data_IF_253631728034
#
_entry.id   IF_253631728034
#
_cell.length_a   1.000
_cell.length_b   1.000
_cell.length_c   1.000
_cell.angle_alpha   90.00
_cell.angle_beta   90.00
_cell.angle_gamma   90.00
#
_symmetry.space_group_name_H-M   'P 1'
#
loop_
_entity.id
_entity.type
_entity.pdbx_description
1 polymer ?
#
# COMPACT_ATOMS: atom_id res chain seq x y z
N UNK A 1 69.42 87.61 -67.80
CA UNK A 1 69.39 87.14 -65.85
C UNK A 1 68.12 86.23 -65.79
N UNK A 2 68.15 85.22 -66.16
CA UNK A 2 67.40 84.47 -66.28
C UNK A 2 67.34 82.86 -66.00
N UNK A 3 68.68 81.85 -66.54
CA UNK A 3 68.87 81.13 -66.62
C UNK A 3 69.27 80.53 -64.76
N UNK A 4 69.49 81.21 -63.77
CA UNK A 4 69.24 80.68 -62.36
C UNK A 4 68.19 80.47 -61.48
N UNK A 5 66.78 81.58 -62.03
CA UNK A 5 65.60 81.07 -61.68
C UNK A 5 65.20 80.01 -62.02
N UNK A 6 65.20 79.65 -63.63
CA UNK A 6 64.66 78.18 -64.22
C UNK A 6 65.34 77.30 -63.31
N UNK A 7 66.88 77.08 -62.88
CA UNK A 7 67.04 76.06 -62.11
C UNK A 7 66.00 75.75 -61.08
N UNK A 8 66.36 76.66 -60.12
CA UNK A 8 65.21 76.48 -58.71
C UNK A 8 63.90 75.90 -59.27
N UNK A 9 63.47 76.74 -60.30
CA UNK A 9 62.06 75.87 -60.29
C UNK A 9 62.06 74.76 -60.29
N UNK A 10 62.87 73.82 -61.26
CA UNK A 10 62.94 72.41 -61.83
C UNK A 10 63.40 71.78 -60.37
N UNK A 11 64.26 72.14 -59.48
CA UNK A 11 64.65 71.50 -57.81
C UNK A 11 63.48 71.78 -57.22
N UNK A 12 62.66 72.26 -57.12
CA UNK A 12 60.99 72.54 -56.74
C UNK A 12 60.40 71.53 -56.89
N UNK A 13 60.18 71.75 -58.43
CA UNK A 13 59.62 70.11 -59.50
C UNK A 13 59.75 69.01 -59.00
N UNK A 14 61.19 69.08 -58.78
CA UNK A 14 62.22 67.32 -58.76
C UNK A 14 61.46 66.80 -56.86
N UNK A 15 61.47 68.06 -56.13
CA UNK A 15 61.64 67.54 -54.50
C UNK A 15 60.02 67.62 -54.69
N UNK A 16 58.94 68.20 -54.88
CA UNK A 16 57.34 67.58 -55.15
C UNK A 16 57.54 66.31 -55.42
N UNK A 17 57.85 66.22 -56.98
CA UNK A 17 57.86 64.55 -57.63
C UNK A 17 58.57 63.77 -56.45
N UNK A 18 58.88 63.80 -55.59
CA UNK A 18 59.91 63.07 -54.48
C UNK A 18 59.15 62.82 -53.75
N UNK A 19 58.58 64.12 -52.98
CA UNK A 19 57.72 63.46 -51.79
C UNK A 19 56.32 63.64 -51.88
N UNK A 20 55.39 63.40 -53.46
CA UNK A 20 54.55 62.45 -54.24
C UNK A 20 54.92 61.28 -53.99
N UNK A 21 56.41 60.53 -54.53
CA UNK A 21 56.42 59.09 -54.64
C UNK A 21 56.73 58.65 -53.52
N UNK A 22 57.10 59.49 -52.65
CA UNK A 22 57.54 58.67 -50.97
C UNK A 22 55.78 58.79 -50.00
N UNK A 23 55.14 59.76 -50.37
CA UNK A 23 53.61 59.71 -49.85
C UNK A 23 53.43 58.63 -50.49
N UNK A 24 52.86 58.50 -51.78
CA UNK A 24 52.38 57.62 -52.40
C UNK A 24 52.89 56.13 -52.22
N UNK A 25 54.12 55.78 -51.81
CA UNK A 25 54.70 54.27 -50.91
C UNK A 25 54.35 54.73 -49.45
N UNK A 26 54.31 55.20 -48.56
CA UNK A 26 53.62 55.52 -47.42
C UNK A 26 52.24 54.89 -47.00
N UNK A 27 51.05 55.80 -48.33
CA UNK A 27 50.04 54.99 -48.70
C UNK A 27 49.78 53.86 -49.09
N UNK A 28 50.64 53.12 -50.11
CA UNK A 28 50.47 51.75 -50.30
C UNK A 28 50.90 50.99 -49.32
N UNK A 29 52.02 51.23 -48.18
CA UNK A 29 52.23 50.59 -47.27
C UNK A 29 50.82 50.87 -46.28
N UNK A 30 50.75 52.07 -46.19
CA UNK A 30 49.47 51.84 -44.82
C UNK A 30 48.25 51.00 -45.53
N UNK A 31 48.03 50.68 -46.87
CA UNK A 31 46.75 49.88 -47.28
C UNK A 31 46.83 48.74 -47.39
N UNK A 32 48.13 48.10 -47.36
CA UNK A 32 48.45 47.25 -47.51
C UNK A 32 48.26 46.25 -45.85
N UNK A 33 49.06 46.93 -45.01
CA UNK A 33 48.76 46.60 -43.36
C UNK A 33 47.14 46.66 -42.68
N UNK A 34 46.32 47.69 -43.48
CA UNK A 34 44.63 47.28 -42.89
C UNK A 34 43.95 46.29 -44.10
N UNK A 35 44.50 46.40 -44.97
CA UNK A 35 43.96 44.91 -45.63
C UNK A 35 44.56 43.77 -45.07
N UNK A 36 45.54 43.62 -44.85
CA UNK A 36 46.23 42.02 -44.14
C UNK A 36 45.24 42.11 -42.49
N UNK A 37 44.93 43.39 -42.01
CA UNK A 37 44.43 43.44 -40.76
C UNK A 37 43.20 42.68 -40.90
N UNK A 38 41.98 43.37 -41.78
CA UNK A 38 41.31 42.84 -42.26
C UNK A 38 40.34 41.20 -42.70
N UNK A 39 41.55 41.22 -43.53
CA UNK A 39 41.89 39.41 -44.28
C UNK A 39 41.98 38.95 -42.93
N UNK A 40 42.70 39.14 -42.23
CA UNK A 40 43.51 38.12 -41.31
C UNK A 40 41.84 37.94 -39.82
N UNK A 41 41.18 39.44 -39.28
CA UNK A 41 39.99 39.45 -38.84
C UNK A 41 39.17 38.87 -39.49
N UNK A 42 39.17 38.51 -40.68
CA UNK A 42 37.75 37.89 -41.81
C UNK A 42 37.73 36.46 -41.66
N UNK A 43 39.01 35.88 -41.63
CA UNK A 43 39.55 34.32 -41.43
C UNK A 43 38.99 34.27 -39.86
N UNK A 44 39.60 34.67 -38.52
CA UNK A 44 39.08 34.77 -37.26
C UNK A 44 37.61 34.30 -37.66
N UNK A 45 36.74 35.01 -37.89
CA UNK A 45 35.54 35.31 -37.68
C UNK A 45 35.04 33.96 -38.59
N UNK A 46 35.46 33.61 -39.65
CA UNK A 46 34.78 32.20 -40.63
C UNK A 46 35.21 31.31 -39.72
N UNK A 47 36.25 31.24 -38.75
CA UNK A 47 36.67 30.22 -38.15
C UNK A 47 35.89 29.80 -36.89
N UNK A 48 35.51 31.07 -36.38
CA UNK A 48 34.46 31.13 -35.13
C UNK A 48 33.28 30.78 -35.97
N UNK A 49 32.66 31.63 -36.60
CA UNK A 49 31.42 31.21 -37.45
C UNK A 49 31.28 29.53 -37.72
N UNK A 50 32.25 28.85 -38.18
CA UNK A 50 32.17 27.58 -38.20
C UNK A 50 32.43 26.53 -36.83
N UNK A 51 33.15 26.86 -35.95
CA UNK A 51 33.22 26.28 -34.39
C UNK A 51 31.79 26.66 -33.67
N UNK A 52 31.22 27.76 -33.91
CA UNK A 52 30.07 27.89 -33.61
C UNK A 52 28.74 27.15 -34.39
N UNK A 53 28.85 26.80 -35.52
CA UNK A 53 27.84 25.82 -36.26
C UNK A 53 28.01 24.40 -35.66
N UNK A 54 29.27 24.08 -35.78
CA UNK A 54 29.38 22.73 -34.85
C UNK A 54 29.20 23.00 -33.70
N UNK A 55 29.29 23.53 -33.27
CA UNK A 55 28.97 23.41 -31.21
C UNK A 55 27.43 23.10 -31.41
N UNK A 56 26.62 24.05 -32.22
CA UNK A 56 25.10 23.90 -32.27
C UNK A 56 24.42 22.66 -32.99
N UNK A 57 25.08 22.45 -34.06
CA UNK A 57 24.71 20.56 -34.15
C UNK A 57 25.04 19.90 -33.37
N UNK A 58 26.13 19.55 -32.69
CA UNK A 58 26.18 19.09 -31.38
C UNK A 58 25.16 18.75 -29.87
N UNK A 59 24.88 20.57 -29.61
CA UNK A 59 23.98 20.90 -28.57
C UNK A 59 22.72 20.32 -29.02
N UNK A 60 21.83 20.11 -30.47
CA UNK A 60 20.98 20.07 -30.52
C UNK A 60 20.67 18.38 -30.35
N UNK A 61 21.93 17.62 -30.97
CA UNK A 61 21.90 16.17 -30.75
C UNK A 61 22.22 15.65 -29.21
N UNK A 62 22.42 16.61 -28.40
CA UNK A 62 22.43 16.39 -26.78
C UNK A 62 21.19 16.67 -26.24
N UNK A 63 20.43 18.05 -26.90
CA UNK A 63 19.15 18.01 -25.96
C UNK A 63 17.98 16.87 -26.37
N UNK A 64 18.21 16.68 -27.67
CA UNK A 64 17.42 15.38 -28.38
C UNK A 64 17.54 14.14 -27.39
N UNK A 65 18.43 13.91 -27.03
CA UNK A 65 19.40 12.16 -26.50
C UNK A 65 18.77 12.52 -25.01
N UNK A 66 18.80 13.35 -24.28
CA UNK A 66 18.16 13.62 -22.90
C UNK A 66 16.88 13.45 -23.07
N UNK A 67 16.31 14.48 -23.61
CA UNK A 67 14.46 13.91 -23.67
C UNK A 67 14.24 12.61 -24.37
N UNK A 68 14.80 11.73 -25.16
CA UNK A 68 14.57 10.71 -25.14
C UNK A 68 14.96 9.48 -24.71
N UNK A 69 16.12 9.69 -23.45
CA UNK A 69 16.69 8.75 -22.97
C UNK A 69 15.70 8.62 -21.38
N UNK A 70 15.05 9.67 -21.07
CA UNK A 70 14.13 9.69 -19.90
C UNK A 70 12.72 9.37 -20.18
N UNK A 71 12.08 9.78 -21.60
CA UNK A 71 11.37 8.84 -22.23
C UNK A 71 11.16 7.18 -22.22
N UNK A 72 12.88 6.58 -22.51
CA UNK A 72 13.16 5.50 -22.73
C UNK A 72 12.59 5.04 -21.10
N UNK A 73 13.34 5.85 -20.16
CA UNK A 73 13.66 5.27 -18.72
C UNK A 73 12.17 5.42 -18.01
N UNK A 74 10.86 6.22 -18.32
CA UNK A 74 9.69 6.13 -18.14
C UNK A 74 8.56 5.07 -18.21
N UNK A 75 8.87 4.98 -19.59
CA UNK A 75 8.51 3.88 -20.45
C UNK A 75 8.62 2.60 -19.96
N UNK A 76 9.87 1.91 -19.93
CA UNK A 76 10.29 0.95 -18.95
C UNK A 76 9.85 0.75 -17.74
N UNK A 77 10.01 1.61 -16.80
CA UNK A 77 9.27 1.85 -15.40
C UNK A 77 7.87 1.73 -15.27
N UNK A 78 6.90 2.35 -16.42
CA UNK A 78 5.74 2.34 -16.37
C UNK A 78 5.61 0.69 -16.82
N UNK A 79 5.77 -0.02 -17.78
CA UNK A 79 6.30 -1.25 -18.23
C UNK A 79 6.20 -1.99 -17.16
N UNK A 80 7.57 -1.56 -16.39
CA UNK A 80 7.83 -2.67 -14.79
C UNK A 80 6.58 -2.95 -13.85
N UNK A 81 6.34 -1.57 -13.38
CA UNK A 81 5.23 -1.00 -12.85
C UNK A 81 3.66 -2.29 -13.28
N UNK A 82 3.40 -2.31 -14.29
CA UNK A 82 2.54 -2.55 -15.28
C UNK A 82 2.37 -4.11 -14.83
N UNK A 83 3.69 -4.74 -14.92
CA UNK A 83 3.93 -6.33 -14.91
C UNK A 83 3.74 -6.79 -13.60
N UNK A 84 4.71 -6.36 -12.31
CA UNK A 84 4.76 -6.07 -11.27
C UNK A 84 2.99 -6.22 -10.53
N UNK A 85 2.20 -5.04 -10.90
CA UNK A 85 1.39 -4.84 -10.60
C UNK A 85 -0.32 -6.22 -11.24
N UNK A 86 0.30 -6.35 -12.07
CA UNK A 86 -0.14 -7.69 -12.43
C UNK A 86 -0.21 -8.74 -11.91
N UNK A 87 0.72 -8.93 -11.51
CA UNK A 87 1.57 -10.49 -10.92
C UNK A 87 1.00 -10.34 -9.46
N UNK A 88 1.17 -9.44 -8.65
CA UNK A 88 0.86 -9.13 -7.52
C UNK A 88 -1.24 -9.42 -7.64
N UNK A 89 -1.62 -8.34 -7.96
CA UNK A 89 -3.54 -8.95 -8.82
C UNK A 89 -3.73 -10.35 -8.82
N UNK A 90 -3.03 -11.31 -9.46
CA UNK A 90 -3.53 -12.70 -9.67
C UNK A 90 -2.76 -13.47 -8.49
N UNK A 91 -1.95 -12.68 -7.14
CA UNK A 91 -1.56 -13.85 -6.32
C UNK A 91 -2.04 -13.44 -4.93
N UNK A 92 -2.47 -12.21 -4.98
CA UNK A 92 -3.15 -11.73 -3.96
C UNK A 92 -4.06 -12.57 -3.31
N UNK A 93 -5.09 -13.07 -3.94
CA UNK A 93 -6.19 -13.99 -3.10
C UNK A 93 -5.27 -15.22 -2.43
N UNK A 94 -4.42 -16.12 -3.42
CA UNK A 94 -3.85 -17.29 -3.02
C UNK A 94 -2.91 -17.17 -1.68
N UNK A 95 -2.05 -15.64 -1.70
CA UNK A 95 -1.08 -15.72 -0.19
C UNK A 95 -2.11 -15.39 0.94
N UNK A 96 -3.15 -14.44 0.63
CA UNK A 96 -4.30 -14.12 1.62
C UNK A 96 -4.48 -15.93 2.22
N UNK A 97 -5.28 -16.60 1.48
CA UNK A 97 -5.81 -18.08 1.56
C UNK A 97 -4.23 -18.71 2.50
N UNK A 98 -3.56 -18.69 1.87
CA UNK A 98 -2.39 -19.54 2.30
C UNK A 98 -1.68 -18.61 4.11
N UNK A 99 -1.23 -17.69 3.85
CA UNK A 99 -1.22 -17.31 5.16
C UNK A 99 -2.36 -17.00 6.13
N UNK A 100 -3.60 -17.53 6.17
CA UNK A 100 -4.71 -17.28 6.90
C UNK A 100 -4.73 -18.97 7.26
N UNK A 101 -4.94 -19.55 6.46
CA UNK A 101 -4.30 -21.42 6.82
C UNK A 101 -4.13 -21.73 7.12
N UNK A 102 -2.49 -21.27 7.21
CA UNK A 102 -1.08 -21.76 8.31
C UNK A 102 -1.60 -21.65 9.58
N UNK A 103 -1.63 -19.96 10.23
CA UNK A 103 -2.15 -19.45 11.34
C UNK A 103 -3.26 -19.92 12.01
N UNK A 104 -4.34 -20.20 11.41
CA UNK A 104 -5.50 -20.62 12.73
C UNK A 104 -5.09 -22.35 12.38
N UNK A 105 -4.52 -23.01 11.63
CA UNK A 105 -4.42 -24.25 11.75
C UNK A 105 -2.99 -24.47 12.72
N UNK A 106 -2.05 -23.99 12.81
CA UNK A 106 -0.90 -23.61 14.10
C UNK A 106 -1.67 -23.24 15.29
N UNK A 107 -2.72 -22.46 15.31
CA UNK A 107 -3.35 -21.97 16.82
C UNK A 107 -4.09 -23.34 17.14
N UNK A 108 -4.48 -23.62 16.59
CA UNK A 108 -5.32 -25.28 16.57
C UNK A 108 -4.52 -26.10 16.99
N UNK A 109 -3.57 -26.50 16.18
CA UNK A 109 -2.56 -27.46 16.61
C UNK A 109 -2.31 -27.28 18.21
N UNK A 110 -1.75 -26.17 18.60
CA UNK A 110 -1.66 -26.01 20.36
C UNK A 110 -2.52 -26.20 21.23
N UNK A 111 -3.76 -25.68 20.71
CA UNK A 111 -4.96 -25.90 21.64
C UNK A 111 -5.45 -27.70 21.87
N UNK A 112 -4.71 -28.62 20.68
CA UNK A 112 -5.46 -29.24 20.60
C UNK A 112 -4.42 -30.23 21.30
N UNK A 113 -3.20 -29.58 21.25
CA UNK A 113 -1.72 -30.21 22.16
C UNK A 113 -2.09 -29.88 23.82
N UNK A 114 -1.90 -29.10 24.11
CA UNK A 114 -2.85 -28.74 25.73
C UNK A 114 -3.94 -29.85 26.30
N UNK A 115 -5.41 -29.71 25.29
CA UNK A 115 -6.28 -30.66 25.73
C UNK A 115 -5.48 -31.90 25.98
N UNK A 116 -4.68 -32.70 24.57
CA UNK A 116 -4.23 -33.99 24.59
C UNK A 116 -3.49 -34.20 26.39
N UNK A 117 -2.88 -33.05 26.49
CA UNK A 117 -2.34 -33.15 27.81
C UNK A 117 -3.05 -33.30 28.81
N UNK A 118 -4.05 -32.37 28.69
CA UNK A 118 -4.63 -32.87 30.21
C UNK A 118 -5.60 -33.88 30.01
N UNK A 119 -5.59 -34.87 28.79
CA UNK A 119 -6.41 -36.18 29.26
C UNK A 119 -5.55 -36.73 29.00
N UNK A 120 -4.46 -37.20 28.91
CA UNK A 120 -3.19 -38.04 29.34
C UNK A 120 -2.56 -37.94 30.29
N UNK A 121 -2.77 -36.82 31.37
CA UNK A 121 -2.85 -36.64 32.58
C UNK A 121 -3.99 -37.53 33.56
N UNK A 122 -5.09 -37.00 33.24
CA UNK A 122 -6.21 -37.44 33.64
C UNK A 122 -6.52 -38.97 33.51
N UNK A 123 -5.79 -39.25 32.12
CA UNK A 123 -6.62 -41.16 32.31
C UNK A 123 -4.67 -42.18 32.26
N UNK A 124 -4.13 -41.33 32.50
CA UNK A 124 -2.62 -41.68 33.06
C UNK A 124 -2.22 -42.55 31.91
N UNK A 125 -2.01 -42.00 30.33
CA UNK A 125 -1.87 -42.75 29.15
C UNK A 125 -0.55 -41.48 28.85
N UNK A 126 -0.12 -41.93 27.26
CA UNK A 126 0.64 -41.52 26.35
C UNK A 126 -0.39 -41.18 24.90
N UNK A 127 -0.37 -40.00 24.92
CA UNK A 127 -1.07 -39.40 23.72
C UNK A 127 0.14 -39.23 22.37
N UNK A 128 0.13 -40.00 21.05
CA UNK A 128 0.61 -39.98 20.28
C UNK A 128 0.84 -38.38 19.56
N UNK A 129 1.76 -37.69 18.93
CA UNK A 129 1.63 -37.07 18.02
C UNK A 129 0.84 -36.86 17.00
N UNK A 130 1.10 -38.21 16.18
CA UNK A 130 -0.02 -38.09 15.31
C UNK A 130 -1.48 -38.04 15.39
N UNK A 131 -1.85 -38.15 16.71
CA UNK A 131 -3.17 -38.53 17.23
C UNK A 131 -3.49 -37.14 17.23
N UNK A 132 -2.68 -36.63 17.85
CA UNK A 132 -2.66 -34.49 18.05
C UNK A 132 -2.90 -34.44 16.52
N UNK A 133 -2.38 -34.10 15.11
CA UNK A 133 -2.32 -34.23 14.43
C UNK A 133 -3.23 -34.29 13.95
N UNK A 134 -3.92 -35.76 13.96
CA UNK A 134 -5.27 -36.15 12.89
C UNK A 134 -6.45 -35.34 13.78
N UNK A 135 -6.29 -35.29 15.30
CA UNK A 135 -7.47 -34.38 16.05
C UNK A 135 -7.21 -32.93 15.22
N UNK A 136 -6.45 -32.29 15.25
CA UNK A 136 -6.58 -30.97 14.67
C UNK A 136 -6.39 -30.72 13.54
N UNK A 137 -6.69 -31.73 12.60
CA UNK A 137 -7.27 -31.91 10.92
C UNK A 137 -8.51 -31.90 10.40
N UNK A 138 -8.62 -32.94 11.78
CA UNK A 138 -10.52 -33.22 12.06
C UNK A 138 -11.34 -31.81 12.25
N UNK A 139 -10.81 -31.28 13.25
CA UNK A 139 -10.93 -30.12 14.07
C UNK A 139 -10.90 -29.05 12.92
N UNK A 140 -9.98 -28.62 12.18
CA UNK A 140 -9.59 -27.54 11.09
C UNK A 140 -10.80 -27.66 9.86
N UNK A 141 -10.76 -28.66 9.54
CA UNK A 141 -12.32 -29.32 8.73
C UNK A 141 -13.80 -28.87 9.23
N UNK A 142 -13.31 -29.38 10.43
CA UNK A 142 -14.98 -28.98 10.84
C UNK A 142 -15.40 -27.37 11.03
N UNK A 143 -13.90 -26.36 11.24
CA UNK A 143 -14.38 -25.21 11.33
C UNK A 143 -14.31 -24.70 10.10
N UNK A 144 -14.31 -25.36 8.64
CA UNK A 144 -14.41 -24.89 7.45
C UNK A 144 -15.42 -25.00 7.33
N UNK A 145 -16.25 -26.17 7.25
CA UNK A 145 -17.69 -26.32 7.35
C UNK A 145 -18.57 -25.73 7.99
N UNK A 146 -18.61 -25.53 9.12
CA UNK A 146 -19.22 -24.89 10.40
C UNK A 146 -19.28 -23.52 9.21
N UNK A 147 -18.24 -22.58 9.14
CA UNK A 147 -18.06 -21.12 8.54
C UNK A 147 -18.93 -20.83 7.59
N UNK A 148 -18.58 -22.27 6.40
CA UNK A 148 -19.51 -22.38 4.90
C UNK A 148 -21.16 -22.60 5.34
N UNK A 149 -21.41 -23.50 6.55
CA UNK A 149 -23.50 -23.90 7.16
C UNK A 149 -23.81 -22.18 7.44
N UNK A 150 -22.72 -21.77 8.54
CA UNK A 150 -23.06 -20.26 9.12
C UNK A 150 -23.44 -18.86 7.94
N UNK A 151 -22.83 -19.03 6.64
CA UNK A 151 -22.98 -18.11 6.11
C UNK A 151 -23.85 -18.26 4.86
N UNK A 152 -24.42 -19.84 4.82
CA UNK A 152 -25.50 -20.16 4.13
C UNK A 152 -27.18 -19.83 4.68
N UNK A 153 -26.56 -20.21 6.43
CA UNK A 153 -27.61 -19.90 6.84
C UNK A 153 -27.88 -18.04 7.29
N UNK A 154 -26.69 -17.28 6.90
CA UNK A 154 -27.15 -15.83 7.20
C UNK A 154 -27.80 -15.80 5.72
N UNK A 155 -27.43 -15.57 4.76
CA UNK A 155 -27.49 -16.10 3.12
C UNK A 155 -28.98 -16.16 2.90
N UNK A 156 -29.28 -17.31 3.29
CA UNK A 156 -31.08 -18.36 3.13
C UNK A 156 -31.90 -17.41 3.74
N UNK A 157 -31.78 -16.36 5.20
CA UNK A 157 -32.07 -15.56 5.54
C UNK A 157 -31.94 -14.18 4.94
N UNK A 158 -31.76 -14.07 3.57
CA UNK A 158 -31.07 -13.02 3.13
C UNK A 158 -30.70 -11.68 3.72
N UNK A 159 -29.52 -12.53 4.80
CA UNK A 159 -28.60 -11.46 5.43
C UNK A 159 -27.29 -11.70 4.62
N UNK A 160 -26.37 -10.38 4.60
CA UNK A 160 -25.05 -10.30 3.76
C UNK A 160 -23.79 -10.75 5.00
N UNK A 161 -24.43 -10.23 6.78
CA UNK A 161 -23.68 -10.31 7.90
C UNK A 161 -24.23 -11.51 8.68
N UNK A 162 -23.25 -12.60 9.34
CA UNK A 162 -23.58 -13.87 9.87
C UNK A 162 -23.75 -13.15 11.51
N UNK A 163 -24.76 -13.24 12.09
CA UNK A 163 -25.86 -12.81 13.32
C UNK A 163 -25.49 -14.05 14.21
N UNK A 164 -25.34 -13.69 15.90
CA UNK A 164 -25.95 -15.11 17.12
C UNK A 164 -26.81 -15.70 16.79
N UNK A 165 -28.05 -15.30 16.12
CA UNK A 165 -29.20 -16.45 15.59
C UNK A 165 -28.12 -17.64 15.15
N UNK A 166 -27.30 -17.61 14.16
CA UNK A 166 -27.11 -18.36 12.74
C UNK A 166 -26.09 -19.36 13.91
N UNK A 167 -25.21 -18.88 15.03
CA UNK A 167 -24.14 -19.40 15.54
C UNK A 167 -25.37 -20.34 16.75
N UNK A 168 -26.46 -19.55 16.89
CA UNK A 168 -27.08 -20.41 17.86
C UNK A 168 -28.20 -21.68 17.37
N UNK A 169 -28.32 -21.78 16.22
CA UNK A 169 -28.70 -22.77 15.36
C UNK A 169 -27.83 -24.26 15.41
N UNK A 170 -26.23 -23.64 15.72
CA UNK A 170 -25.79 -24.78 16.12
C UNK A 170 -25.39 -25.26 16.92
N UNK A 171 -25.01 -24.14 18.06
CA UNK A 171 -25.51 -24.38 19.40
C UNK A 171 -26.39 -25.79 20.12
N UNK A 172 -27.62 -25.04 19.57
CA UNK A 172 -28.91 -25.94 19.85
C UNK A 172 -28.88 -27.61 19.23
N UNK A 173 -27.93 -27.60 18.48
CA UNK A 173 -27.45 -29.22 17.89
C UNK A 173 -26.54 -29.94 18.92
N UNK A 174 -25.85 -28.83 20.23
CA UNK A 174 -24.57 -29.96 20.79
C UNK A 174 -24.57 -29.08 22.45
N UNK A 175 -25.84 -30.00 22.90
CA UNK A 175 -26.19 -29.17 24.44
C UNK A 175 -25.00 -29.05 25.36
N UNK A 176 -23.71 -29.41 25.31
CA UNK A 176 -22.75 -29.50 25.91
C UNK A 176 -21.86 -28.08 25.51
N UNK A 177 -22.59 -26.80 24.91
CA UNK A 177 -21.96 -25.66 24.28
C UNK A 177 -23.01 -24.95 25.04
N UNK A 178 -24.34 -24.85 26.13
CA UNK A 178 -25.28 -24.13 25.91
C UNK A 178 -24.68 -23.86 27.56
N UNK A 179 -23.87 -24.00 28.45
CA UNK A 179 -23.48 -23.55 29.54
C UNK A 179 -22.20 -22.89 29.20
N UNK A 180 -22.02 -22.57 28.13
CA UNK A 180 -20.60 -21.55 27.26
C UNK A 180 -21.60 -19.68 27.01
N UNK A 181 -23.14 -20.05 26.96
CA UNK A 181 -24.05 -19.02 26.57
C UNK A 181 -24.66 -18.95 27.38
N UNK A 182 -24.22 -18.22 28.45
CA UNK A 182 -25.58 -18.26 29.75
C UNK A 182 -26.45 -16.68 29.56
N UNK A 183 -26.12 -16.11 28.93
CA UNK A 183 -27.23 -14.72 28.72
C UNK A 183 -27.80 -15.04 27.78
N UNK A 184 -28.11 -16.22 26.67
CA UNK A 184 -28.73 -16.02 25.80
C UNK A 184 -29.45 -17.75 25.83
N UNK A 185 -29.05 -18.57 26.74
CA UNK A 185 -30.34 -19.97 27.69
C UNK A 185 -30.81 -19.26 28.15
N UNK A 186 -31.28 -18.15 28.34
CA UNK A 186 -32.78 -17.43 29.35
C UNK A 186 -33.13 -16.88 28.26
N UNK A 187 -32.74 -16.64 27.36
CA UNK A 187 -33.61 -15.34 26.08
C UNK A 187 -34.77 -15.94 25.30
N UNK A 188 -33.91 -17.25 24.64
CA UNK A 188 -34.90 -18.18 24.01
C UNK A 188 -36.00 -19.36 24.07
N UNK A 189 -36.10 -19.81 25.47
CA UNK A 189 -36.77 -20.10 25.90
C UNK A 189 -36.53 -21.79 25.34
N UNK A 190 -34.89 -22.24 26.19
CA UNK A 190 -35.15 -23.74 25.72
C UNK A 190 -35.81 -24.75 26.04
N UNK A 191 -36.39 -25.04 25.57
CA UNK A 191 -38.24 -26.19 26.26
C UNK A 191 -37.54 -27.48 26.17
N UNK A 192 -37.38 -27.94 27.02
CA UNK A 192 -37.75 -29.37 27.64
C UNK A 192 -36.46 -30.69 26.86
N UNK A 193 -36.83 -30.55 25.33
CA UNK A 193 -35.81 -31.56 24.57
C UNK A 193 -34.16 -31.64 24.58
N UNK A 194 -33.71 -30.42 25.54
CA UNK A 194 -32.25 -30.84 25.53
C UNK A 194 -32.15 -31.55 26.82
N UNK A 195 -32.96 -31.18 27.83
CA UNK A 195 -32.98 -32.10 29.66
C UNK A 195 -33.21 -33.28 29.33
N UNK A 196 -33.89 -33.72 28.04
CA UNK A 196 -34.33 -35.44 27.75
C UNK A 196 -33.13 -36.29 27.55
N UNK A 197 -31.89 -35.42 27.09
CA UNK A 197 -30.51 -36.91 26.70
C UNK A 197 -29.45 -36.55 28.10
N UNK A 198 -29.47 -35.47 28.62
CA UNK A 198 -28.63 -35.31 30.06
C UNK A 198 -29.14 -36.64 31.55
N UNK A 199 -30.66 -36.74 31.28
CA UNK A 199 -30.45 -38.16 32.51
C UNK A 199 -30.84 -39.42 32.01
N UNK A 200 -30.35 -39.92 30.96
CA UNK A 200 -29.56 -41.26 31.28
C UNK A 200 -28.52 -42.00 30.94
N UNK A 201 -27.78 -41.81 32.35
CA UNK A 201 -26.22 -42.88 31.98
C UNK A 201 -26.56 -43.11 34.05
N UNK A 202 -27.52 -43.51 34.36
CA UNK A 202 -27.12 -44.36 35.74
C UNK A 202 -27.35 -45.97 35.59
N UNK A 203 -26.62 -46.48 35.64
CA UNK A 203 -26.80 -48.45 35.22
C UNK A 203 -27.63 -48.70 36.86
N UNK A 204 -28.61 -49.05 36.62
CA UNK A 204 -29.59 -49.85 37.95
C UNK A 204 -29.13 -51.05 38.33
N UNK A 205 -29.01 -51.06 39.18
CA UNK A 205 -29.08 -52.39 40.51
C UNK A 205 -29.47 -51.46 41.31
N UNK A 206 -30.72 -52.31 42.18
CA UNK A 206 -31.09 -52.85 42.03
C UNK A 206 -32.99 -53.01 42.56
N UNK A 207 -34.14 -53.89 42.11
CA UNK A 207 -35.19 -53.26 41.87
C UNK A 207 -36.14 -54.06 43.15
N UNK A 208 -37.50 -53.53 43.74
CA UNK A 208 -38.39 -53.92 43.82
C UNK A 208 -40.10 -53.16 44.08
N UNK A 209 -41.33 -53.18 42.79
CA UNK A 209 -42.18 -53.02 43.27
C UNK A 209 -43.17 -51.74 43.34
N UNK A 210 -44.04 -51.95 43.13
CA UNK A 210 -45.73 -51.49 43.27
C UNK A 210 -45.90 -49.56 43.11
N UNK A 211 -47.13 -49.64 42.20
CA UNK A 211 -48.40 -48.50 42.22
C UNK A 211 -48.29 -47.77 41.71
N UNK A 212 -49.12 -47.76 40.73
CA UNK A 212 -50.16 -46.21 39.71
C UNK A 212 -50.99 -45.84 41.06
N UNK A 213 -51.10 -44.56 40.69
CA UNK A 213 -52.50 -44.11 40.31
C UNK A 213 -52.71 -42.93 39.49
N UNK A 214 -53.13 -43.04 38.04
CA UNK A 214 -54.33 -42.28 37.28
C UNK A 214 -54.46 -41.01 38.23
N UNK A 215 -54.45 -40.01 36.85
CA UNK A 215 -55.78 -39.09 36.68
C UNK A 215 -55.15 -37.51 37.16
N UNK A 216 -55.36 -36.35 36.40
CA UNK A 216 -56.69 -35.99 36.23
C UNK A 216 -56.72 -34.86 34.98
N UNK A 217 -57.46 -34.68 34.34
CA UNK A 217 -57.39 -33.52 33.03
C UNK A 217 -58.45 -32.32 33.24
N UNK A 218 -58.24 -31.18 33.08
CA UNK A 218 -59.34 -30.12 32.49
C UNK A 218 -58.89 -29.18 32.80
N UNK A 219 -58.25 -28.75 31.72
CA UNK A 219 -59.16 -27.40 30.73
C UNK A 219 -59.60 -26.40 31.43
N UNK A 220 -59.20 -25.16 30.97
CA UNK A 220 -59.66 -24.16 30.14
C UNK A 220 -59.66 -22.72 29.53
N UNK A 221 -60.62 -22.45 28.67
CA UNK A 221 -59.71 -21.50 27.47
C UNK A 221 -60.45 -20.55 27.42
N UNK A 222 -60.46 -19.20 26.96
CA UNK A 222 -60.50 -18.20 26.33
C UNK A 222 -60.07 -16.73 26.23
N UNK A 223 -59.75 -16.76 24.73
CA UNK A 223 -60.17 -15.48 23.84
C UNK A 223 -59.19 -13.86 23.97
N UNK A 224 -58.53 -13.24 23.68
CA UNK A 224 -58.53 -12.48 22.60
C UNK A 224 -59.00 -11.28 22.98
N UNK A 225 -58.22 -9.86 22.74
CA UNK A 225 -58.68 -8.63 22.12
C UNK A 225 -58.92 -7.38 22.60
N UNK A 226 -58.59 -6.23 21.79
CA UNK A 226 -58.54 -4.61 22.25
C UNK A 226 -57.62 -4.01 22.56
N UNK A 227 -56.93 -2.95 22.01
CA UNK A 227 -56.93 -1.60 21.86
C UNK A 227 -57.01 -0.45 23.73
N UNK A 228 -54.97 0.10 23.28
CA UNK A 228 -54.57 1.37 23.39
C UNK A 228 -55.40 2.63 24.21
N UNK A 229 -54.94 3.03 24.92
CA UNK A 229 -54.99 4.22 25.49
C UNK A 229 -53.88 4.69 26.03
N UNK A 230 -53.52 6.41 25.62
CA UNK A 230 -52.07 7.00 26.40
C UNK A 230 -52.92 8.28 27.10
N UNK A 231 -52.20 8.87 28.07
CA UNK A 231 -51.57 10.55 27.93
C UNK A 231 -50.26 10.45 28.60
N UNK A 232 -49.70 11.96 27.84
CA UNK A 232 -48.95 12.16 28.75
C UNK A 232 -48.59 13.07 30.10
N UNK A 233 -48.21 14.09 30.45
CA UNK A 233 -46.76 14.91 29.79
C UNK A 233 -46.02 15.62 31.43
N UNK A 234 -44.86 15.45 31.44
CA UNK A 234 -44.32 16.70 32.37
C UNK A 234 -42.38 16.73 31.75
N UNK A 235 -41.72 17.84 31.32
CA UNK A 235 -40.52 18.40 31.02
C UNK A 235 -40.35 19.97 31.99
N UNK A 236 -39.18 20.06 32.69
CA UNK A 236 -38.00 20.41 32.01
C UNK A 236 -36.71 20.13 32.77
N UNK A 237 -35.53 20.82 32.91
CA UNK A 237 -34.57 20.41 31.85
C UNK A 237 -33.21 21.13 32.32
N UNK A 238 -32.44 20.67 32.10
CA UNK A 238 -31.19 21.58 32.84
C UNK A 238 -29.94 20.92 31.84
N UNK A 239 -28.94 22.36 31.25
CA UNK A 239 -27.87 22.26 30.17
C UNK A 239 -26.40 22.66 30.91
N UNK A 240 -25.71 22.09 30.18
CA UNK A 240 -24.14 22.80 30.19
C UNK A 240 -23.37 22.03 29.34
N UNK A 241 -22.25 22.96 28.81
CA UNK A 241 -21.94 23.77 28.87
C UNK A 241 -20.79 23.86 27.81
N UNK A 242 -20.27 24.92 26.68
CA UNK A 242 -18.79 25.42 26.31
C UNK A 242 -18.23 24.64 25.29
N UNK A 243 -16.99 25.82 24.59
CA UNK A 243 -17.19 26.73 23.73
C UNK A 243 -15.81 26.69 23.21
N UNK A 244 -15.73 27.41 22.08
CA UNK A 244 -14.57 27.70 21.86
C UNK A 244 -13.55 27.14 20.69
N UNK A 245 -12.67 28.22 19.69
CA UNK A 245 -12.93 29.38 19.29
C UNK A 245 -11.90 29.48 17.97
N UNK A 246 -12.07 30.72 17.13
CA UNK A 246 -11.86 30.63 15.94
C UNK A 246 -10.73 31.82 14.98
N UNK A 247 -9.53 31.37 14.45
CA UNK A 247 -8.89 32.49 13.62
C UNK A 247 -7.47 33.24 13.83
N UNK A 248 -6.96 33.70 13.13
CA UNK A 248 -6.36 33.62 12.18
C UNK A 248 -4.69 33.80 12.02
N UNK A 249 -4.50 33.21 10.46
CA UNK A 249 -3.15 33.97 9.69
C UNK A 249 -1.69 33.79 10.02
N UNK A 250 -0.89 33.37 8.90
CA UNK A 250 0.13 33.75 8.30
C UNK A 250 1.62 33.44 8.68
N UNK A 251 2.46 33.83 7.58
CA UNK A 251 4.04 33.03 8.23
C UNK A 251 5.00 33.78 8.40
N UNK A 252 6.63 33.85 7.99
CA UNK A 252 7.18 32.50 7.22
C UNK A 252 8.48 32.22 7.56
N UNK A 253 9.30 31.18 6.56
CA UNK A 253 11.06 30.73 6.67
C UNK A 253 10.45 30.00 5.55
N UNK A 254 11.65 30.24 4.37
CA UNK A 254 12.78 30.57 4.17
C UNK A 254 14.12 29.19 4.44
N UNK A 255 14.31 28.72 3.07
CA UNK A 255 15.70 28.42 2.47
C UNK A 255 16.67 26.90 3.66
N UNK A 256 16.76 25.89 3.03
CA UNK A 256 18.27 25.46 2.78
C UNK A 256 18.23 23.97 1.85
N UNK A 257 19.41 23.99 1.01
CA UNK A 257 19.66 23.22 0.31
C UNK A 257 19.66 21.21 1.03
N UNK A 258 19.81 20.27 0.69
CA UNK A 258 20.00 19.28 0.54
C UNK A 258 20.72 19.16 -0.35
N UNK A 259 22.18 19.01 -0.65
CA UNK A 259 22.82 18.11 -1.55
C UNK A 259 22.81 16.80 -1.86
N UNK A 260 22.75 16.63 -2.93
CA UNK A 260 23.16 15.25 -3.39
C UNK A 260 24.03 13.99 -3.00
N UNK A 261 23.45 13.15 -2.81
CA UNK A 261 24.38 11.64 -2.58
C UNK A 261 24.55 11.63 -3.91
N UNK A 262 26.08 11.03 -4.03
CA UNK A 262 27.01 10.40 -5.53
C UNK A 262 27.26 9.16 -4.75
N UNK A 263 26.83 7.79 -5.21
CA UNK A 263 26.97 6.34 -5.59
C UNK A 263 26.25 5.78 -6.36
N UNK A 264 27.21 5.43 -7.27
CA UNK A 264 26.75 4.82 -8.94
C UNK A 264 26.76 3.13 -8.26
N UNK A 265 25.33 2.55 -8.38
CA UNK A 265 25.25 1.18 -7.96
C UNK A 265 25.97 0.07 -8.68
N UNK A 266 26.91 -1.05 -8.84
CA UNK A 266 27.38 -2.16 -9.16
C UNK A 266 27.64 -3.09 -7.80
N UNK A 267 26.85 -3.76 -7.50
CA UNK A 267 27.09 -4.93 -7.03
C UNK A 267 26.07 -5.95 -6.58
N UNK A 268 25.37 -6.74 -7.53
CA UNK A 268 24.48 -7.79 -7.18
C UNK A 268 25.30 -9.07 -6.27
N UNK A 269 25.27 -8.45 -4.90
CA UNK A 269 26.20 -9.27 -3.84
C UNK A 269 24.74 -9.36 -2.12
N UNK A 270 24.69 -10.45 -1.74
CA UNK A 270 23.81 -10.43 -0.29
C UNK A 270 22.53 -9.85 0.28
N UNK A 271 21.69 -10.25 -0.24
CA UNK A 271 20.62 -10.14 0.76
C UNK A 271 19.99 -11.00 1.49
N UNK A 272 20.83 -12.10 1.78
CA UNK A 272 21.25 -13.39 2.55
C UNK A 272 21.75 -13.08 3.72
N UNK A 273 22.36 -12.08 4.29
CA UNK A 273 23.31 -12.07 5.16
C UNK A 273 22.28 -11.28 6.76
N UNK A 274 21.43 -10.42 6.18
CA UNK A 274 20.67 -10.32 7.01
C UNK A 274 19.32 -10.79 8.06
N UNK A 275 19.42 -12.19 7.86
CA UNK A 275 18.38 -13.10 8.61
C UNK A 275 19.27 -14.27 9.77
N UNK A 276 20.49 -14.11 9.88
CA UNK A 276 21.04 -15.12 10.56
C UNK A 276 21.52 -15.02 12.27
N UNK A 277 21.30 -13.52 12.42
CA UNK A 277 22.19 -12.97 13.35
C UNK A 277 20.16 -13.04 14.83
N UNK A 278 19.55 -13.90 15.23
CA UNK A 278 18.93 -13.71 16.06
C UNK A 278 18.51 -15.16 16.92
N UNK A 279 19.81 -15.15 17.77
CA UNK A 279 19.67 -16.39 18.93
C UNK A 279 20.37 -16.01 20.08
#
# INVERSE_FOLDING_TARGET
MTSRNDGIQLLLQAEKSASEKVNEAKRRKAKRLKEAKIEAQAEIDAERAERERHFKMIEERVLGRRSEIEAQIKKLTDEIIATQSASVKLHKEDAIDLLMSLEHKAELHYKCTKIAEEVAKAQNCTIDLEIVCLATELLFRFHQVLATDLETFAKHAKRTTINMDDVLCFVRRNPQLLPCHPKVARGLGYCQVAQARTGDVERHRSGSTTDLPVQLMSDFHKQQTTAKKQPGVVVPPTTSAGTDSKNPEQPPSKDSETKTDVHSPDSAHSLTEWFMDLE
#
